data_IF_555265721104
#
_entry.id   IF_555265721104
#
_cell.length_a   1.000
_cell.length_b   1.000
_cell.length_c   1.000
_cell.angle_alpha   90.00
_cell.angle_beta   90.00
_cell.angle_gamma   90.00
#
_symmetry.space_group_name_H-M   'P 1'
#
loop_
_entity.id
_entity.type
_entity.pdbx_description
1 polymer ?
#
# COMPACT_ATOMS: atom_id res chain seq x y z
N UNK A 1 -27.01 -54.63 -23.45
CA UNK A 1 -27.18 -53.59 -23.07
C UNK A 1 -25.97 -53.20 -21.85
N UNK A 2 -24.79 -52.50 -22.51
CA UNK A 2 -24.15 -51.74 -21.49
C UNK A 2 -23.55 -50.43 -21.56
N UNK A 3 -23.43 -50.11 -20.52
CA UNK A 3 -24.10 -48.54 -20.22
C UNK A 3 -22.32 -47.79 -20.56
N UNK A 4 -22.63 -47.09 -21.59
CA UNK A 4 -21.58 -45.81 -21.74
C UNK A 4 -21.27 -44.94 -20.51
N UNK A 5 -20.05 -45.00 -19.70
CA UNK A 5 -19.42 -43.86 -18.73
C UNK A 5 -19.68 -42.68 -19.47
N UNK A 6 -19.83 -41.72 -19.59
CA UNK A 6 -19.72 -39.92 -19.49
C UNK A 6 -18.48 -39.93 -18.93
N UNK A 7 -17.22 -39.67 -18.87
CA UNK A 7 -16.59 -39.02 -17.98
C UNK A 7 -16.88 -37.43 -18.61
N UNK A 8 -17.23 -36.64 -17.89
CA UNK A 8 -17.31 -34.98 -17.73
C UNK A 8 -15.89 -34.52 -16.91
N UNK A 9 -15.36 -34.31 -17.96
CA UNK A 9 -14.02 -33.27 -17.32
C UNK A 9 -14.47 -31.78 -17.11
N UNK A 10 -15.30 -31.77 -16.07
CA UNK A 10 -15.23 -29.76 -15.65
C UNK A 10 -13.46 -29.74 -15.74
N UNK A 11 -12.97 -29.05 -16.61
CA UNK A 11 -12.17 -27.98 -16.90
C UNK A 11 -12.54 -26.70 -15.80
N UNK A 12 -11.58 -26.74 -14.85
CA UNK A 12 -11.39 -25.49 -13.91
C UNK A 12 -10.45 -24.25 -14.59
N UNK A 13 -11.71 -23.70 -14.78
CA UNK A 13 -11.69 -22.18 -15.07
C UNK A 13 -10.71 -21.16 -14.19
N UNK A 14 -9.65 -21.75 -14.02
CA UNK A 14 -8.85 -20.55 -13.06
C UNK A 14 -9.39 -19.17 -13.58
N UNK A 15 -9.86 -18.65 -12.83
CA UNK A 15 -9.86 -17.00 -12.68
C UNK A 15 -8.65 -16.63 -12.67
N UNK A 16 -7.48 -16.68 -13.25
CA UNK A 16 -6.82 -15.59 -12.71
C UNK A 16 -7.09 -14.19 -12.48
N UNK A 17 -6.64 -13.30 -11.89
CA UNK A 17 -6.51 -12.04 -12.03
C UNK A 17 -5.48 -11.44 -13.08
N UNK A 18 -6.12 -10.77 -14.16
CA UNK A 18 -5.05 -10.28 -15.33
C UNK A 18 -4.70 -8.85 -14.09
N UNK A 19 -3.58 -9.32 -13.65
CA UNK A 19 -2.36 -8.38 -13.21
C UNK A 19 -1.33 -7.95 -14.56
N UNK A 20 -2.09 -6.44 -15.45
CA UNK A 20 -1.68 -5.90 -16.67
C UNK A 20 -0.36 -6.04 -16.15
N UNK A 21 0.76 -6.49 -17.37
CA UNK A 21 2.19 -6.87 -17.11
C UNK A 21 2.99 -5.12 -17.71
N UNK A 22 3.11 -4.68 -16.40
CA UNK A 22 3.99 -3.43 -16.36
C UNK A 22 4.73 -3.43 -17.41
N UNK A 23 4.95 -2.46 -17.93
CA UNK A 23 5.94 -2.45 -19.53
C UNK A 23 7.49 -2.64 -19.37
N UNK A 24 8.60 -2.94 -19.46
CA UNK A 24 9.61 -3.75 -19.13
C UNK A 24 10.57 -2.02 -20.23
N UNK A 25 10.94 -1.44 -18.80
CA UNK A 25 12.08 -0.52 -18.95
C UNK A 25 13.36 -0.72 -18.18
N UNK A 26 14.60 -0.65 -18.07
CA UNK A 26 16.15 -1.38 -17.78
C UNK A 26 15.45 -1.37 -16.61
N UNK A 27 15.06 0.15 -16.20
CA UNK A 27 15.00 0.26 -14.34
C UNK A 27 16.30 0.75 -13.96
N UNK A 28 15.80 1.33 -13.11
CA UNK A 28 17.00 2.41 -12.27
C UNK A 28 17.65 1.49 -11.19
N UNK A 29 18.88 1.72 -11.47
CA UNK A 29 20.14 0.71 -10.68
C UNK A 29 20.16 1.05 -9.21
N UNK A 30 19.96 -0.04 -8.56
CA UNK A 30 19.73 0.37 -7.16
C UNK A 30 21.23 0.45 -6.40
N UNK A 31 21.53 1.71 -5.92
CA UNK A 31 22.62 2.07 -5.15
C UNK A 31 22.44 1.37 -3.65
N UNK A 32 23.14 0.26 -3.38
CA UNK A 32 23.52 -0.24 -2.05
C UNK A 32 24.49 0.28 -1.26
N UNK A 33 24.05 0.54 -0.06
CA UNK A 33 24.58 1.04 0.98
C UNK A 33 24.66 0.01 2.25
N UNK A 34 26.22 0.45 2.92
CA UNK A 34 26.38 -0.41 4.11
C UNK A 34 25.76 0.34 5.57
N UNK A 35 25.56 1.59 5.26
CA UNK A 35 24.51 2.83 6.10
C UNK A 35 23.66 3.67 5.14
N UNK A 36 22.73 3.07 4.98
CA UNK A 36 21.40 4.46 4.46
C UNK A 36 21.55 5.16 5.93
N UNK A 37 21.82 6.49 5.74
CA UNK A 37 22.07 7.61 6.06
C UNK A 37 20.57 8.37 5.88
N UNK A 38 20.03 9.41 6.97
CA UNK A 38 18.88 9.94 6.85
C UNK A 38 17.66 9.75 7.76
N UNK A 39 16.75 11.02 8.13
CA UNK A 39 15.70 10.57 9.11
C UNK A 39 14.69 9.23 8.92
N UNK A 40 14.76 8.29 9.60
CA UNK A 40 13.78 7.16 9.68
C UNK A 40 13.11 7.40 10.84
N UNK A 41 12.80 8.22 11.61
CA UNK A 41 11.92 8.16 13.36
C UNK A 41 10.40 7.78 12.86
N UNK A 42 9.98 8.00 11.70
CA UNK A 42 8.13 7.86 10.93
C UNK A 42 8.10 6.28 11.46
N UNK A 43 9.45 5.39 11.30
CA UNK A 43 8.94 4.25 11.85
C UNK A 43 8.48 3.99 13.35
N UNK A 44 8.96 4.96 14.10
CA UNK A 44 8.33 4.83 15.29
C UNK A 44 6.98 5.47 15.57
N UNK A 45 6.74 6.23 14.90
CA UNK A 45 5.07 6.66 14.57
C UNK A 45 4.18 5.46 14.52
N UNK A 46 2.83 5.61 15.01
CA UNK A 46 1.59 4.54 14.09
C UNK A 46 0.63 5.52 14.28
N UNK A 47 -0.44 4.67 13.25
CA UNK A 47 -2.02 5.57 12.74
C UNK A 47 -2.74 4.34 13.40
N UNK A 48 -4.30 4.84 13.78
CA UNK A 48 -5.10 3.84 13.71
C UNK A 48 -5.66 3.72 12.47
N UNK A 49 -6.47 2.71 11.96
CA UNK A 49 -7.22 2.28 10.43
C UNK A 49 -7.77 3.04 10.06
N UNK A 50 -7.61 3.57 9.16
CA UNK A 50 -8.65 4.27 7.96
C UNK A 50 -9.93 4.75 8.99
N UNK A 51 -10.83 5.68 9.15
CA UNK A 51 -12.13 5.61 9.96
C UNK A 51 -12.14 5.79 11.54
N UNK A 52 -10.92 4.91 12.42
CA UNK A 52 -11.01 5.17 13.31
C UNK A 52 -10.02 6.62 13.82
N UNK A 53 -10.46 7.12 14.61
CA UNK A 53 -10.30 7.91 15.72
C UNK A 53 -10.61 8.45 17.06
N UNK A 54 -9.84 9.71 17.58
CA UNK A 54 -10.20 9.86 19.08
C UNK A 54 -11.48 10.87 19.14
N UNK A 55 -12.42 10.29 19.76
CA UNK A 55 -13.81 11.42 19.53
C UNK A 55 -13.32 12.53 20.32
N UNK A 56 -13.94 13.63 20.79
CA UNK A 56 -14.25 14.62 21.61
C UNK A 56 -14.43 14.12 22.96
N UNK A 57 -14.71 13.10 23.47
CA UNK A 57 -14.63 12.42 24.55
C UNK A 57 -13.85 11.47 25.00
N UNK A 58 -12.39 11.86 24.31
CA UNK A 58 -11.53 10.78 24.31
C UNK A 58 -11.70 9.47 24.49
N UNK A 59 -12.76 8.54 23.52
CA UNK A 59 -13.08 7.23 23.25
C UNK A 59 -12.50 7.38 21.63
N UNK A 60 -12.03 5.85 21.22
CA UNK A 60 -11.70 5.46 20.06
C UNK A 60 -12.97 5.14 19.68
N UNK A 61 -13.13 5.79 18.36
CA UNK A 61 -14.58 5.78 18.02
C UNK A 61 -13.84 5.60 16.14
N UNK A 62 -15.21 5.12 15.34
CA UNK A 62 -15.02 4.53 13.95
C UNK A 62 -16.16 5.80 12.87
N UNK A 63 -15.69 6.02 11.92
CA UNK A 63 -16.73 6.51 10.66
C UNK A 63 -16.40 6.26 9.48
N UNK A 64 -17.99 5.88 9.03
CA UNK A 64 -17.53 5.69 7.18
C UNK A 64 -17.10 4.25 6.39
N UNK A 65 -16.03 3.69 7.15
CA UNK A 65 -15.74 2.53 7.22
C UNK A 65 -15.86 1.43 8.57
N UNK A 66 -17.03 1.41 9.08
CA UNK A 66 -16.84 0.47 10.21
C UNK A 66 -18.35 0.02 9.98
N UNK A 67 -18.48 -1.02 11.21
CA UNK A 67 -19.82 -2.02 10.89
C UNK A 67 -20.83 -0.86 11.10
N UNK A 68 -21.82 -1.09 10.80
CA UNK A 68 -23.38 0.07 10.64
C UNK A 68 -23.81 -0.38 12.50
N UNK A 69 -23.91 -1.30 12.65
CA UNK A 69 -24.60 -1.40 13.90
C UNK A 69 -23.43 -0.44 14.91
N UNK A 70 -22.41 0.32 14.77
CA UNK A 70 -21.44 1.22 15.82
C UNK A 70 -22.54 2.45 15.99
N UNK A 71 -22.80 2.48 14.89
CA UNK A 71 -23.81 3.96 14.79
C UNK A 71 -25.09 3.95 16.22
N UNK A 72 -25.81 2.95 16.43
CA UNK A 72 -26.29 2.45 17.02
C UNK A 72 -26.11 2.42 18.61
N UNK A 73 -24.61 2.00 18.87
CA UNK A 73 -23.89 2.68 19.84
C UNK A 73 -23.79 3.54 20.52
N UNK A 74 -23.21 5.01 19.74
CA UNK A 74 -23.55 5.84 20.15
C UNK A 74 -24.51 6.88 20.55
N UNK A 75 -24.25 8.05 20.94
CA UNK A 75 -25.90 9.00 21.04
C UNK A 75 -25.46 10.31 20.21
N UNK A 76 -26.41 11.11 19.81
CA UNK A 76 -26.24 12.35 19.16
C UNK A 76 -25.07 12.75 19.09
N UNK A 77 -24.21 13.12 19.75
CA UNK A 77 -22.74 13.64 20.17
C UNK A 77 -21.37 12.86 19.65
N UNK A 78 -21.91 11.55 19.27
CA UNK A 78 -20.91 10.67 18.63
C UNK A 78 -20.30 9.75 20.43
N UNK A 79 -20.58 10.34 21.12
CA UNK A 79 -20.04 9.37 22.53
C UNK A 79 -20.75 8.14 22.52
N UNK A 80 -20.15 7.22 22.67
CA UNK A 80 -20.13 5.89 22.60
C UNK A 80 -20.70 5.61 23.63
N UNK A 81 -22.25 4.92 24.29
CA UNK A 81 -22.56 4.30 25.35
C UNK A 81 -21.68 3.59 25.88
N UNK A 82 -21.67 4.26 27.93
CA UNK A 82 -20.86 3.26 28.74
C UNK A 82 -21.36 1.80 28.80
N UNK A 83 -23.16 1.11 28.47
CA UNK A 83 -23.01 -0.28 28.51
C UNK A 83 -22.55 -0.67 26.88
N UNK A 84 -22.27 0.14 26.26
CA UNK A 84 -21.98 -0.14 24.71
C UNK A 84 -20.07 -0.04 24.06
N UNK A 85 -19.64 0.22 25.15
CA UNK A 85 -18.29 0.84 24.94
C UNK A 85 -17.52 -0.91 24.45
N UNK A 86 -17.66 -2.22 25.55
CA UNK A 86 -16.96 -3.70 25.13
C UNK A 86 -17.58 -3.47 24.05
N UNK A 87 -18.81 -3.72 23.38
CA UNK A 87 -19.33 -4.39 22.44
C UNK A 87 -19.01 -3.57 21.40
N UNK A 88 -18.33 -2.22 21.50
CA UNK A 88 -18.27 -1.42 20.61
C UNK A 88 -16.55 -1.84 20.02
N UNK A 89 -15.42 -1.83 20.99
CA UNK A 89 -14.11 -2.41 20.71
C UNK A 89 -14.20 -3.69 20.53
N UNK A 90 -15.39 -4.91 20.55
CA UNK A 90 -15.17 -5.83 19.69
C UNK A 90 -14.84 -6.85 18.23
N UNK A 91 -15.60 -4.78 17.62
CA UNK A 91 -15.90 -4.84 16.35
C UNK A 91 -14.96 -3.97 15.44
N UNK A 92 -15.07 -2.85 16.26
CA UNK A 92 -14.07 -1.66 15.79
C UNK A 92 -12.26 -2.46 16.25
N UNK A 93 -11.41 -2.38 14.87
CA UNK A 93 -10.27 -2.54 14.83
C UNK A 93 -9.58 -1.69 15.87
N UNK A 94 -8.53 -1.46 16.66
CA UNK A 94 -8.32 -0.87 17.39
C UNK A 94 -6.70 -0.68 17.44
N UNK A 95 -6.03 -1.81 16.18
CA UNK A 95 -4.71 -1.68 16.08
C UNK A 95 -4.03 -0.29 15.93
N UNK A 96 -2.59 -0.43 16.25
CA UNK A 96 -1.47 0.98 15.73
C UNK A 96 -0.80 0.08 14.58
N UNK A 97 -1.08 0.83 13.75
CA UNK A 97 -0.23 0.47 12.53
C UNK A 97 0.72 1.44 12.11
N UNK A 98 2.37 0.89 12.49
CA UNK A 98 3.15 1.71 12.37
C UNK A 98 3.41 2.06 10.89
N UNK A 99 3.98 3.04 10.88
CA UNK A 99 4.45 3.66 9.79
C UNK A 99 5.40 3.07 8.80
N UNK A 100 5.41 3.35 7.59
CA UNK A 100 6.34 2.35 6.92
C UNK A 100 7.14 2.83 5.74
N UNK A 101 6.19 4.14 5.53
CA UNK A 101 6.52 5.45 4.30
C UNK A 101 6.74 6.54 5.33
N UNK A 102 7.27 7.51 4.50
CA UNK A 102 7.59 9.05 4.38
C UNK A 102 7.46 9.15 2.95
N UNK A 103 7.05 10.10 2.60
CA UNK A 103 7.31 10.23 1.46
C UNK A 103 5.82 11.81 0.94
N UNK A 104 6.83 12.70 -0.39
CA UNK A 104 5.88 13.41 -1.12
C UNK A 104 6.03 13.23 -2.32
N UNK A 105 4.78 13.46 -3.32
CA UNK A 105 4.15 13.37 -4.71
C UNK A 105 3.56 14.39 -4.85
N UNK A 106 3.99 14.70 -6.31
CA UNK A 106 2.93 15.27 -7.19
C UNK A 106 2.50 14.85 -8.22
N UNK A 107 1.60 13.98 -7.88
CA UNK A 107 1.20 13.41 -8.52
C UNK A 107 -0.91 13.64 -8.58
N UNK A 108 -1.67 13.40 -10.04
CA UNK A 108 -2.97 13.07 -9.89
C UNK A 108 -3.74 12.37 -8.59
N UNK A 109 -4.77 13.10 -8.36
CA UNK A 109 -5.96 12.38 -6.88
C UNK A 109 -4.65 11.68 -5.63
N UNK A 110 -4.03 12.24 -5.53
CA UNK A 110 -2.62 12.03 -4.57
C UNK A 110 -3.14 13.02 -3.24
N UNK A 111 -3.51 12.16 -1.91
CA UNK A 111 -4.00 12.58 -0.95
C UNK A 111 -2.96 12.49 0.31
N UNK A 112 -1.69 11.67 0.26
CA UNK A 112 -0.66 10.80 0.66
C UNK A 112 -1.22 9.70 1.69
N UNK A 113 -0.71 9.07 1.94
CA UNK A 113 -0.09 8.05 2.83
C UNK A 113 1.28 7.47 3.49
N UNK A 114 0.92 7.18 5.02
CA UNK A 114 2.28 6.64 5.88
C UNK A 114 2.94 5.28 5.81
N UNK A 115 1.73 4.78 4.23
CA UNK A 115 1.85 2.83 4.43
C UNK A 115 2.47 2.37 3.32
N UNK A 116 3.12 1.69 3.10
CA UNK A 116 3.66 0.88 1.80
C UNK A 116 3.89 -0.74 2.32
N UNK A 117 3.22 -1.54 1.46
CA UNK A 117 3.09 -2.71 1.54
C UNK A 117 4.35 -3.15 0.77
N UNK A 118 5.58 -4.12 1.04
CA UNK A 118 6.65 -4.86 0.61
C UNK A 118 6.41 -6.17 0.89
N UNK A 119 6.20 -7.03 -0.74
CA UNK A 119 5.88 -8.46 -0.78
C UNK A 119 6.68 -9.11 -1.68
N UNK A 120 6.90 -10.16 -1.51
CA UNK A 120 8.34 -11.06 -2.12
C UNK A 120 7.05 -11.66 -3.57
N UNK A 121 7.25 -11.23 -4.62
CA UNK A 121 6.74 -12.00 -5.74
C UNK A 121 7.16 -13.33 -6.44
N UNK A 122 8.44 -13.14 -6.07
CA UNK A 122 9.37 -14.55 -6.86
C UNK A 122 10.94 -14.55 -6.48
N UNK A 123 11.53 -15.76 -7.02
CA UNK A 123 13.41 -15.50 -6.14
C UNK A 123 13.71 -14.53 -6.24
N UNK A 124 13.58 -13.38 -7.00
CA UNK A 124 14.37 -12.30 -7.20
C UNK A 124 13.52 -11.14 -7.73
N UNK A 125 12.07 -11.14 -7.45
CA UNK A 125 11.03 -9.87 -7.25
C UNK A 125 10.63 -9.33 -6.11
N UNK A 126 10.83 -8.43 -5.89
CA UNK A 126 9.99 -7.76 -4.38
C UNK A 126 9.20 -6.42 -5.23
N UNK A 127 7.76 -6.53 -4.74
CA UNK A 127 6.59 -5.33 -5.27
C UNK A 127 6.40 -4.83 -3.94
N UNK A 128 6.82 -3.40 -4.27
CA UNK A 128 6.49 -2.37 -3.17
C UNK A 128 5.00 -1.55 -4.23
N UNK A 129 4.11 -1.42 -2.69
CA UNK A 129 2.67 -0.38 -3.50
C UNK A 129 2.41 0.16 -2.09
N UNK A 130 2.21 1.66 -2.51
CA UNK A 130 1.44 2.51 -1.54
C UNK A 130 0.04 2.59 -1.30
N UNK A 131 -0.32 1.81 -0.07
CA UNK A 131 -1.48 2.01 0.35
C UNK A 131 -2.27 3.28 -0.42
N UNK A 132 -3.43 2.88 -1.16
CA UNK A 132 -4.69 3.92 -1.08
C UNK A 132 -5.57 4.12 0.10
N UNK A 133 -6.45 5.18 0.40
CA UNK A 133 -7.47 5.51 1.30
C UNK A 133 -8.26 5.99 0.30
N UNK A 134 -9.48 6.55 1.31
CA UNK A 134 -10.67 7.21 0.62
C UNK A 134 -10.70 8.19 -0.24
N UNK A 135 -9.37 8.89 0.14
CA UNK A 135 -8.84 9.98 -0.94
C UNK A 135 -7.83 10.26 -1.25
N UNK A 136 -7.71 8.72 -1.63
CA UNK A 136 -6.36 8.77 -2.87
C UNK A 136 -6.02 7.44 -3.95
N UNK A 137 -6.47 8.11 -5.07
CA UNK A 137 -6.42 7.04 -6.57
C UNK A 137 -5.36 6.36 -7.19
N UNK A 138 -4.05 7.19 -6.61
CA UNK A 138 -2.95 7.53 -7.53
C UNK A 138 -2.28 6.16 -6.60
N UNK A 139 -1.53 5.32 -6.84
CA UNK A 139 -0.38 4.49 -6.12
C UNK A 139 0.74 4.31 -6.78
N UNK A 140 1.96 4.27 -5.69
CA UNK A 140 3.23 4.12 -6.53
C UNK A 140 3.58 3.02 -6.11
N UNK A 141 4.09 2.31 -7.20
CA UNK A 141 4.48 0.76 -7.91
C UNK A 141 6.13 0.78 -7.69
N UNK A 142 6.73 0.26 -6.78
CA UNK A 142 8.29 0.02 -7.17
C UNK A 142 8.38 -1.47 -7.09
N UNK A 143 9.11 -2.13 -8.26
CA UNK A 143 8.89 -3.52 -8.51
C UNK A 143 10.49 -3.79 -8.63
N UNK A 144 11.34 -4.33 -7.49
CA UNK A 144 12.45 -4.57 -7.78
C UNK A 144 12.71 -5.88 -8.25
N UNK A 145 13.61 -5.83 -9.00
CA UNK A 145 14.05 -7.35 -9.70
C UNK A 145 15.63 -6.96 -9.61
N UNK A 146 16.18 -7.97 -9.04
CA UNK A 146 17.61 -8.44 -8.83
C UNK A 146 18.41 -7.06 -8.49
N UNK A 147 18.80 -6.32 -9.26
CA UNK A 147 19.69 -4.90 -9.23
C UNK A 147 19.24 -3.93 -9.87
N UNK A 148 17.71 -4.01 -10.22
CA UNK A 148 17.13 -2.68 -10.74
C UNK A 148 15.64 -2.37 -10.01
N UNK A 149 15.38 -1.28 -9.66
CA UNK A 149 13.92 -0.56 -9.29
C UNK A 149 13.37 -0.11 -10.75
N UNK A 150 11.75 -0.38 -10.60
CA UNK A 150 10.80 -0.17 -12.14
C UNK A 150 9.90 0.27 -11.11
N UNK A 151 10.38 2.09 -10.91
CA UNK A 151 8.60 2.65 -10.31
C UNK A 151 7.86 2.96 -11.65
N UNK A 152 6.70 2.86 -11.04
CA UNK A 152 5.17 3.17 -12.06
C UNK A 152 4.29 4.04 -10.86
N UNK A 153 3.29 4.64 -11.85
CA UNK A 153 2.17 5.15 -10.76
C UNK A 153 1.14 4.20 -11.50
N UNK A 154 0.18 4.04 -10.93
CA UNK A 154 -0.47 3.69 -11.19
C UNK A 154 -2.21 4.43 -10.18
N UNK A 155 -2.93 4.89 -11.60
CA UNK A 155 -4.16 5.68 -11.48
C UNK A 155 -5.78 5.23 -11.68
N UNK A 156 -6.35 5.00 -10.41
CA UNK A 156 -7.37 4.51 -10.70
C UNK A 156 -8.99 5.42 -10.79
N UNK A 157 -8.62 6.30 -11.41
CA UNK A 157 -9.66 7.73 -11.23
C UNK A 157 -11.34 7.70 -11.23
N UNK A 158 -11.49 8.35 -10.14
CA UNK A 158 -12.95 8.39 -9.60
C UNK A 158 -13.53 8.88 -11.21
N UNK A 159 -12.88 9.66 -12.31
CA UNK A 159 -13.88 9.85 -13.34
C UNK A 159 -14.24 8.67 -13.98
N UNK A 160 -14.10 7.54 -13.69
CA UNK A 160 -14.48 6.27 -14.21
C UNK A 160 -13.89 5.95 -15.42
N UNK A 161 -12.61 6.56 -15.99
CA UNK A 161 -11.74 6.05 -16.86
C UNK A 161 -11.33 4.86 -16.57
N UNK A 162 -10.33 3.70 -17.66
CA UNK A 162 -9.79 2.94 -17.21
C UNK A 162 -8.36 3.31 -16.63
N UNK A 163 -8.06 2.01 -15.58
CA UNK A 163 -6.82 2.51 -14.86
C UNK A 163 -5.59 2.78 -16.21
N UNK A 164 -4.97 3.89 -15.81
CA UNK A 164 -3.53 4.67 -16.06
C UNK A 164 -2.34 4.18 -15.40
N UNK A 165 -1.28 3.56 -16.39
CA UNK A 165 -0.02 3.19 -16.07
C UNK A 165 0.60 4.18 -16.64
N UNK A 166 1.38 5.15 -15.72
CA UNK A 166 2.43 6.09 -15.57
C UNK A 166 3.53 5.34 -15.49
N UNK A 167 4.78 5.32 -16.18
CA UNK A 167 6.28 4.93 -16.56
C UNK A 167 6.73 5.65 -15.94
N UNK A 168 8.02 5.27 -15.40
CA UNK A 168 8.68 6.18 -14.59
C UNK A 168 9.64 7.26 -15.99
N UNK A 169 10.47 7.94 -15.35
CA UNK A 169 11.40 8.44 -16.37
C UNK A 169 12.81 8.48 -16.01
N UNK A 170 13.00 9.09 -15.13
CA UNK A 170 14.16 9.14 -14.46
C UNK A 170 14.12 8.88 -12.76
N UNK A 171 15.33 8.75 -11.90
CA UNK A 171 15.51 8.93 -10.61
C UNK A 171 16.47 8.31 -9.96
N UNK A 172 16.46 7.90 -8.54
CA UNK A 172 17.17 6.94 -8.04
C UNK A 172 16.75 6.41 -6.57
N UNK A 173 17.64 5.22 -6.12
CA UNK A 173 16.64 4.43 -5.21
C UNK A 173 18.60 3.82 -4.67
N UNK A 174 18.35 4.37 -3.15
CA UNK A 174 18.98 3.65 -2.30
C UNK A 174 18.57 2.39 -1.19
N UNK A 175 19.36 1.69 -1.27
CA UNK A 175 19.07 0.37 -0.24
C UNK A 175 19.89 0.00 0.93
N UNK A 176 19.73 -0.02 2.10
CA UNK A 176 20.41 -0.43 3.27
C UNK A 176 20.66 -1.90 2.91
N UNK A 177 22.17 -2.25 2.88
CA UNK A 177 21.97 -4.20 2.39
C UNK A 177 22.39 -4.95 3.70
N UNK A 178 22.58 -4.42 5.12
CA UNK A 178 22.29 -4.67 6.45
C UNK A 178 21.29 -4.57 6.42
N UNK A 179 20.48 -4.09 6.29
CA UNK A 179 19.25 -4.68 6.53
C UNK A 179 17.94 -5.02 5.52
N UNK A 180 18.43 -4.96 4.25
CA UNK A 180 17.70 -5.99 3.52
C UNK A 180 18.09 -7.24 3.85
N UNK A 181 19.40 -7.56 4.39
CA UNK A 181 19.75 -9.12 4.58
C UNK A 181 18.91 -9.65 5.82
N UNK A 182 18.27 -8.81 6.33
CA UNK A 182 17.66 -9.25 7.49
C UNK A 182 16.02 -9.00 7.35
N UNK A 183 15.94 -8.87 5.85
CA UNK A 183 14.27 -9.11 5.40
C UNK A 183 13.37 -7.86 5.55
N UNK A 184 14.73 -6.50 5.85
CA UNK A 184 13.89 -5.14 6.05
C UNK A 184 14.18 -4.37 4.58
N UNK A 185 12.99 -3.39 3.74
CA UNK A 185 13.74 -2.57 2.77
C UNK A 185 13.66 -1.32 3.76
N UNK A 186 14.72 -0.70 3.88
CA UNK A 186 15.31 0.37 4.29
C UNK A 186 15.87 1.58 3.31
N UNK A 187 14.83 2.06 2.79
CA UNK A 187 15.28 2.51 1.64
C UNK A 187 15.37 4.07 1.28
N UNK A 188 15.76 4.82 0.79
CA UNK A 188 15.71 6.09 0.09
C UNK A 188 15.56 5.84 -1.49
N UNK A 189 14.28 7.34 -2.30
CA UNK A 189 13.84 7.09 -2.99
C UNK A 189 13.76 8.78 -4.39
N UNK A 190 13.60 8.64 -5.08
CA UNK A 190 13.49 10.19 -5.91
C UNK A 190 13.22 9.73 -7.67
N UNK A 191 12.04 9.77 -7.85
CA UNK A 191 11.67 9.36 -8.84
C UNK A 191 10.80 10.43 -9.85
N UNK A 192 11.16 10.07 -11.20
CA UNK A 192 10.22 11.49 -12.11
C UNK A 192 9.41 10.54 -13.11
N UNK A 193 8.36 10.99 -13.32
CA UNK A 193 7.35 9.99 -14.55
C UNK A 193 7.03 10.76 -15.86
N UNK A 194 7.03 10.39 -16.68
CA UNK A 194 6.65 10.31 -18.31
C UNK A 194 5.57 11.07 -18.41
N UNK A 195 5.11 12.26 -17.92
CA UNK A 195 4.01 13.06 -18.04
C UNK A 195 4.97 14.60 -18.53
N UNK A 196 3.27 15.25 -19.43
CA UNK A 196 3.67 16.53 -19.51
C UNK A 196 3.02 17.39 -18.41
N UNK A 197 3.68 18.61 -17.84
CA UNK A 197 3.98 19.31 -17.07
C UNK A 197 4.33 18.56 -15.62
N UNK A 198 4.77 17.48 -15.50
CA UNK A 198 6.25 16.79 -14.85
C UNK A 198 5.80 15.89 -13.72
N UNK A 199 5.69 14.63 -13.30
CA UNK A 199 5.48 13.83 -12.11
C UNK A 199 6.48 13.69 -11.34
N UNK A 200 6.48 13.40 -10.08
CA UNK A 200 7.73 13.17 -9.20
C UNK A 200 7.23 12.26 -8.02
N UNK A 201 7.55 11.86 -7.11
CA UNK A 201 7.74 10.70 -5.87
C UNK A 201 8.93 10.52 -5.31
N UNK A 202 9.04 11.27 -4.31
CA UNK A 202 10.51 11.00 -3.62
C UNK A 202 10.01 10.75 -1.64
N UNK A 203 10.53 9.73 -1.28
CA UNK A 203 10.81 9.60 0.25
C UNK A 203 11.52 8.36 0.47
N UNK A 204 11.52 7.97 1.77
CA UNK A 204 11.86 6.82 2.53
C UNK A 204 10.86 5.39 3.33
N UNK A 205 11.24 4.38 3.44
CA UNK A 205 10.89 3.15 3.22
C UNK A 205 11.41 2.63 4.32
N UNK A 206 10.35 2.16 5.29
CA UNK A 206 11.10 0.93 6.04
C UNK A 206 9.96 0.17 6.66
N UNK A 207 10.10 -0.78 5.74
CA UNK A 207 9.47 -1.89 6.23
C UNK A 207 9.65 -3.65 5.90
N UNK A 208 9.17 -4.57 6.77
CA UNK A 208 9.62 -5.54 6.50
C UNK A 208 8.93 -6.25 5.12
N UNK A 209 9.70 -7.21 4.74
CA UNK A 209 9.21 -8.16 3.46
C UNK A 209 8.73 -9.05 3.69
N UNK A 210 7.18 -9.33 3.37
CA UNK A 210 6.32 -10.35 3.45
C UNK A 210 6.77 -11.72 2.44
N UNK A 211 6.71 -12.66 2.79
CA UNK A 211 6.45 -14.00 1.81
C UNK A 211 5.25 -13.82 1.30
#
# INVERSE_FOLDING_TARGET
>A
MNRIGAVLLLGLLSCGTNERQLPPGEGIKIEWTDNLSGDFSFKDSWSYPEGVYINAHGQLSCDGLCPPETDAMKDANGKIYPDSLAAFYSVVDTSHLYHSLRSEAAVHEWAGTHFISVKRAGKDTVICTTQNNAATHSSLHIILTGNRAVPVIRLTSISRTPEEIIPYKAGRMQIDAPMWRKGILKASFDFTFDVEGGMYWRGAIYARVEE
#
